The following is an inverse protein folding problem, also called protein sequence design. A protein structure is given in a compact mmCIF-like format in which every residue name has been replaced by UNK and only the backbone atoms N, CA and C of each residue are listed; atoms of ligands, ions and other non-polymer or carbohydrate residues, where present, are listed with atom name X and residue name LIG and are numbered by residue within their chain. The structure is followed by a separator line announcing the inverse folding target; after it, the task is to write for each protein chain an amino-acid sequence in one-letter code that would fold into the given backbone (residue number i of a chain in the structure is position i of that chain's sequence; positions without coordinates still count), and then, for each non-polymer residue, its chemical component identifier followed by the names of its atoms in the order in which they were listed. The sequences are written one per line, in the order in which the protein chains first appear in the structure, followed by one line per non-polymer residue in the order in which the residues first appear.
data_IF_364402667001
#
_entry.id   IF_364402667001
#
_cell.length_a   1.000
_cell.length_b   1.000
_cell.length_c   1.000
_cell.angle_alpha   90.00
_cell.angle_beta   90.00
_cell.angle_gamma   90.00
#
_symmetry.space_group_name_H-M   'P 1'
#
loop_
_entity.id
_entity.type
_entity.pdbx_description
1 polymer ?
2 non-polymer ?
3 non-polymer ?
4 non-polymer ?
5 non-polymer ?
6 non-polymer ?
7 non-polymer ?
8 water ?
#
# COMPACT_ATOMS: atom_id res chain seq x y z
N UNK A 14 4.86 17.65 -20.86
CA UNK A 14 3.69 17.31 -19.98
C UNK A 14 3.86 17.79 -18.53
N UNK A 15 3.68 16.87 -17.59
CA UNK A 15 3.78 17.22 -16.16
C UNK A 15 5.22 17.53 -15.69
N UNK A 16 6.23 16.84 -16.23
CA UNK A 16 7.63 17.06 -15.74
C UNK A 16 7.98 18.56 -15.92
N UNK A 17 7.65 19.09 -17.10
CA UNK A 17 7.96 20.51 -17.37
C UNK A 17 7.11 21.49 -16.58
N UNK A 18 5.79 21.19 -16.50
CA UNK A 18 4.86 21.94 -15.66
C UNK A 18 5.38 21.99 -14.16
N UNK A 19 5.88 20.86 -13.69
CA UNK A 19 6.48 20.80 -12.35
C UNK A 19 7.59 21.86 -12.24
N UNK A 20 8.53 21.84 -13.21
CA UNK A 20 9.66 22.76 -13.17
C UNK A 20 9.19 24.21 -13.24
N UNK A 21 8.27 24.47 -14.18
CA UNK A 21 7.73 25.85 -14.35
C UNK A 21 7.11 26.36 -13.06
N UNK A 22 6.26 25.49 -12.46
CA UNK A 22 5.48 25.90 -11.26
C UNK A 22 6.42 26.20 -10.05
N UNK A 23 7.48 25.40 -9.88
CA UNK A 23 8.33 25.67 -8.73
C UNK A 23 9.23 26.92 -8.88
N UNK A 24 9.47 27.34 -10.13
CA UNK A 24 10.23 28.59 -10.37
C UNK A 24 9.68 29.80 -9.60
N UNK A 25 8.36 30.00 -9.65
CA UNK A 25 7.74 31.19 -9.07
C UNK A 25 7.04 30.94 -7.72
N UNK A 26 6.98 29.68 -7.28
CA UNK A 26 6.31 29.34 -5.97
C UNK A 26 6.90 30.18 -4.86
N UNK A 27 6.02 30.63 -3.96
CA UNK A 27 6.45 31.27 -2.70
C UNK A 27 7.19 30.27 -1.81
N UNK A 28 7.90 30.77 -0.80
CA UNK A 28 8.61 29.87 0.10
C UNK A 28 7.65 28.82 0.71
N UNK A 29 8.17 27.66 1.02
CA UNK A 29 7.39 26.56 1.55
C UNK A 29 6.79 26.93 2.93
N UNK A 30 7.56 27.61 3.81
CA UNK A 30 7.16 28.10 5.18
C UNK A 30 6.25 27.07 5.81
N UNK A 31 6.77 25.87 6.03
CA UNK A 31 5.91 24.71 6.25
C UNK A 31 5.12 24.90 7.57
N UNK A 32 5.75 25.41 8.61
CA UNK A 32 5.05 25.61 9.87
C UNK A 32 3.88 26.59 9.69
N UNK A 33 4.06 27.65 8.95
CA UNK A 33 2.97 28.57 8.74
C UNK A 33 1.82 27.97 7.97
N UNK A 34 2.16 27.15 6.99
CA UNK A 34 1.15 26.53 6.18
C UNK A 34 0.38 25.55 7.04
N UNK A 35 1.06 24.78 7.85
CA UNK A 35 0.41 23.81 8.67
C UNK A 35 -0.48 24.52 9.67
N UNK A 36 0.02 25.61 10.21
CA UNK A 36 -0.81 26.42 11.20
C UNK A 36 -2.15 26.87 10.67
N UNK A 37 -2.22 27.34 9.42
CA UNK A 37 -3.41 27.97 8.87
C UNK A 37 -4.33 26.97 8.18
N UNK A 38 -3.89 25.72 8.15
CA UNK A 38 -4.66 24.68 7.43
C UNK A 38 -6.02 24.46 8.13
N UNK A 39 -7.06 24.42 7.31
CA UNK A 39 -8.41 24.04 7.74
C UNK A 39 -8.70 22.66 7.24
N UNK A 40 -9.29 21.80 8.08
CA UNK A 40 -9.57 20.44 7.63
C UNK A 40 -10.56 20.30 6.48
N UNK A 41 -11.43 21.28 6.25
CA UNK A 41 -12.41 21.13 5.19
C UNK A 41 -11.97 21.46 3.77
N UNK A 42 -10.65 21.68 3.59
CA UNK A 42 -10.13 22.22 2.32
C UNK A 42 -8.97 21.32 1.81
N UNK A 43 -8.84 21.29 0.47
CA UNK A 43 -7.67 20.67 -0.14
C UNK A 43 -6.41 21.44 0.24
N UNK A 44 -5.25 20.83 0.05
CA UNK A 44 -4.02 21.41 0.57
C UNK A 44 -3.48 22.53 -0.32
N UNK A 45 -2.72 23.43 0.25
CA UNK A 45 -2.06 24.46 -0.53
C UNK A 45 -1.07 23.79 -1.51
N UNK A 46 -0.83 24.51 -2.60
CA UNK A 46 -0.09 23.96 -3.71
C UNK A 46 1.17 23.17 -3.28
N UNK A 47 2.07 23.79 -2.50
CA UNK A 47 3.40 23.08 -2.35
C UNK A 47 3.29 21.73 -1.69
N UNK A 48 2.20 21.46 -0.98
CA UNK A 48 2.07 20.09 -0.44
C UNK A 48 2.05 19.07 -1.61
N UNK A 49 1.49 19.44 -2.72
CA UNK A 49 1.33 18.56 -3.85
C UNK A 49 2.40 18.73 -4.93
N UNK A 50 3.20 19.76 -4.85
CA UNK A 50 4.05 20.10 -6.04
C UNK A 50 5.48 20.36 -5.64
N UNK A 51 5.82 20.63 -4.38
CA UNK A 51 7.15 21.20 -4.08
C UNK A 51 8.13 20.08 -3.73
N UNK A 52 9.38 20.22 -4.18
CA UNK A 52 10.36 19.28 -3.66
C UNK A 52 10.65 19.38 -2.19
N UNK A 53 10.39 20.53 -1.58
CA UNK A 53 10.66 20.70 -0.16
C UNK A 53 9.68 19.83 0.62
N UNK A 54 8.42 19.87 0.25
CA UNK A 54 7.49 19.05 1.05
C UNK A 54 7.68 17.59 0.75
N UNK A 55 8.02 17.28 -0.49
CA UNK A 55 8.28 15.89 -0.84
C UNK A 55 9.42 15.33 -0.02
N UNK A 56 10.51 16.11 0.17
CA UNK A 56 11.60 15.66 1.05
C UNK A 56 11.13 15.37 2.49
N UNK A 57 10.28 16.21 3.04
CA UNK A 57 9.70 16.01 4.35
C UNK A 57 8.84 14.75 4.38
N UNK A 58 8.03 14.51 3.34
CA UNK A 58 7.16 13.36 3.27
C UNK A 58 7.94 12.07 3.29
N UNK A 59 9.08 12.04 2.58
CA UNK A 59 9.99 10.93 2.68
C UNK A 59 10.59 10.82 4.04
N UNK A 60 11.23 11.86 4.51
CA UNK A 60 11.94 11.77 5.79
C UNK A 60 11.01 11.39 6.96
N UNK A 61 9.84 12.03 7.03
CA UNK A 61 9.02 12.00 8.22
C UNK A 61 7.83 11.05 8.15
N UNK A 62 7.51 10.63 6.94
CA UNK A 62 6.32 9.74 6.76
C UNK A 62 6.74 8.38 6.23
N UNK A 63 7.28 8.35 5.00
CA UNK A 63 7.66 7.04 4.43
C UNK A 63 8.84 6.37 5.11
N UNK A 64 9.77 7.11 5.69
CA UNK A 64 10.91 6.52 6.32
C UNK A 64 10.67 6.30 7.81
N UNK A 65 9.45 6.58 8.31
CA UNK A 65 9.19 6.45 9.74
C UNK A 65 8.03 5.50 10.08
N UNK A 66 7.14 5.26 9.12
CA UNK A 66 5.94 4.46 9.41
C UNK A 66 6.09 3.05 8.83
N UNK A 67 5.28 2.10 9.35
CA UNK A 67 5.26 0.81 8.76
C UNK A 67 4.63 0.87 7.40
N UNK A 68 5.16 0.07 6.48
CA UNK A 68 4.79 0.07 5.04
C UNK A 68 4.53 -1.34 4.57
N UNK A 69 3.47 -1.55 3.82
CA UNK A 69 3.22 -2.80 3.12
C UNK A 69 4.27 -3.00 2.02
N UNK A 70 4.90 -4.15 2.00
CA UNK A 70 5.89 -4.49 0.98
C UNK A 70 5.34 -5.51 0.01
N UNK A 71 5.18 -6.75 0.43
CA UNK A 71 4.79 -7.82 -0.47
C UNK A 71 4.02 -8.92 0.29
N UNK A 72 3.28 -9.76 -0.45
CA UNK A 72 2.64 -10.93 0.25
C UNK A 72 3.67 -11.93 0.63
N UNK A 73 3.51 -12.65 1.73
CA UNK A 73 4.56 -13.57 2.18
C UNK A 73 4.66 -14.80 1.24
N UNK A 74 3.62 -15.06 0.51
CA UNK A 74 3.63 -16.20 -0.41
C UNK A 74 4.74 -16.02 -1.50
N UNK A 75 5.07 -14.78 -1.79
CA UNK A 75 6.28 -14.51 -2.66
C UNK A 75 7.59 -15.05 -2.08
N UNK A 76 7.66 -15.42 -0.83
CA UNK A 76 8.87 -15.91 -0.17
C UNK A 76 8.58 -17.34 0.36
N UNK A 77 7.87 -18.11 -0.41
CA UNK A 77 7.44 -19.44 0.05
C UNK A 77 8.61 -20.40 0.09
N UNK A 78 9.53 -20.19 -0.81
CA UNK A 78 10.58 -21.14 -1.00
C UNK A 78 11.84 -20.85 -0.21
N UNK A 79 12.59 -21.91 0.06
CA UNK A 79 13.89 -21.80 0.77
C UNK A 79 14.86 -20.93 -0.06
N UNK A 80 15.55 -20.00 0.60
CA UNK A 80 16.43 -19.04 -0.07
C UNK A 80 15.75 -18.01 -1.02
N UNK A 81 14.46 -17.91 -0.95
CA UNK A 81 13.75 -17.02 -1.80
C UNK A 81 13.90 -15.58 -1.33
N UNK A 82 13.93 -14.67 -2.30
CA UNK A 82 14.11 -13.26 -1.99
C UNK A 82 13.31 -12.42 -2.94
N UNK A 83 12.96 -11.23 -2.50
CA UNK A 83 12.30 -10.21 -3.36
C UNK A 83 12.92 -8.85 -2.95
N UNK A 84 13.04 -7.97 -3.92
CA UNK A 84 13.63 -6.63 -3.71
C UNK A 84 12.63 -5.57 -4.02
N UNK A 85 12.75 -4.44 -3.38
CA UNK A 85 11.90 -3.25 -3.61
C UNK A 85 12.67 -2.00 -3.21
N UNK A 86 12.29 -0.88 -3.86
CA UNK A 86 12.82 0.40 -3.57
C UNK A 86 11.79 1.17 -2.79
N UNK A 87 12.17 1.81 -1.73
CA UNK A 87 11.31 2.71 -0.97
C UNK A 87 12.01 4.05 -0.92
N UNK A 88 11.50 5.01 -1.69
CA UNK A 88 12.24 6.23 -1.80
C UNK A 88 13.63 5.93 -2.39
N UNK A 89 14.69 6.23 -1.63
CA UNK A 89 16.03 5.92 -2.12
C UNK A 89 16.58 4.63 -1.51
N UNK A 90 15.81 4.02 -0.62
CA UNK A 90 16.29 2.74 -0.02
C UNK A 90 16.08 1.61 -0.95
N UNK A 91 17.02 0.71 -1.05
CA UNK A 91 16.88 -0.53 -1.73
C UNK A 91 16.86 -1.66 -0.68
N UNK A 92 15.74 -2.33 -0.58
CA UNK A 92 15.51 -3.32 0.46
C UNK A 92 15.47 -4.73 -0.14
N UNK A 93 16.08 -5.71 0.50
CA UNK A 93 15.86 -7.11 0.10
C UNK A 93 15.20 -7.89 1.27
N UNK A 94 14.16 -8.67 0.90
CA UNK A 94 13.41 -9.44 1.86
C UNK A 94 13.71 -10.91 1.53
N UNK A 95 14.07 -11.72 2.54
CA UNK A 95 14.58 -13.06 2.27
C UNK A 95 13.99 -14.07 3.25
N UNK A 96 13.77 -15.28 2.74
CA UNK A 96 13.44 -16.42 3.65
C UNK A 96 14.71 -17.10 4.13
N UNK A 97 15.03 -16.92 5.40
CA UNK A 97 16.29 -17.43 5.92
C UNK A 97 16.19 -18.93 6.13
N UNK A 98 17.34 -19.51 6.44
CA UNK A 98 17.43 -20.98 6.60
C UNK A 98 16.55 -21.50 7.72
N UNK A 99 16.35 -20.72 8.79
CA UNK A 99 15.41 -21.09 9.87
C UNK A 99 13.94 -20.95 9.57
N UNK A 100 13.59 -20.63 8.33
CA UNK A 100 12.20 -20.41 7.97
C UNK A 100 11.63 -19.02 8.24
N UNK A 101 12.39 -18.15 8.92
CA UNK A 101 11.96 -16.84 9.28
C UNK A 101 12.12 -15.95 8.03
N UNK A 102 11.22 -14.99 7.86
CA UNK A 102 11.36 -13.95 6.86
C UNK A 102 11.99 -12.71 7.48
N UNK A 103 13.05 -12.20 6.84
CA UNK A 103 13.80 -11.08 7.35
C UNK A 103 14.11 -10.11 6.15
N UNK A 104 14.40 -8.89 6.50
CA UNK A 104 14.64 -7.86 5.50
C UNK A 104 15.96 -7.23 5.87
N UNK A 105 16.65 -6.76 4.82
CA UNK A 105 17.93 -6.10 4.98
C UNK A 105 18.04 -4.94 3.98
N UNK A 106 18.95 -4.02 4.25
CA UNK A 106 19.39 -3.09 3.22
C UNK A 106 20.24 -3.83 2.20
N UNK A 107 19.85 -3.65 0.94
CA UNK A 107 20.46 -4.28 -0.21
C UNK A 107 21.70 -3.48 -0.61
N UNK A 108 22.62 -3.33 0.33
CA UNK A 108 23.85 -2.56 0.11
C UNK A 108 25.00 -3.24 0.83
N UNK A 109 25.93 -3.75 0.02
CA UNK A 109 27.12 -4.40 0.52
C UNK A 109 27.93 -3.52 1.47
N UNK A 110 28.41 -4.11 2.58
CA UNK A 110 29.08 -3.34 3.61
C UNK A 110 30.52 -3.00 3.24
N UNK A 111 31.01 -3.55 2.15
CA UNK A 111 32.32 -3.22 1.62
C UNK A 111 32.34 -1.81 0.98
N UNK A 112 31.84 -1.72 -0.24
CA UNK A 112 31.82 -0.48 -0.96
C UNK A 112 30.42 -0.07 -1.41
N UNK A 113 29.43 -0.76 -0.92
CA UNK A 113 28.01 -0.27 -1.01
C UNK A 113 27.09 -0.87 -2.08
N UNK A 114 27.64 -1.69 -2.94
CA UNK A 114 26.94 -2.23 -4.10
C UNK A 114 25.59 -2.88 -3.71
N UNK A 115 24.61 -2.79 -4.61
CA UNK A 115 23.53 -3.73 -4.58
C UNK A 115 24.06 -5.15 -4.58
N UNK A 116 23.40 -6.00 -3.83
CA UNK A 116 23.74 -7.44 -3.81
C UNK A 116 22.79 -8.24 -4.68
N UNK A 117 21.51 -8.01 -4.50
CA UNK A 117 20.50 -8.68 -5.31
C UNK A 117 19.98 -7.65 -6.37
N UNK A 118 20.22 -8.01 -7.63
CA UNK A 118 19.91 -7.14 -8.75
C UNK A 118 18.51 -7.43 -9.31
N UNK A 119 18.11 -8.69 -9.30
CA UNK A 119 16.78 -9.11 -9.73
C UNK A 119 15.70 -8.79 -8.71
N UNK A 120 14.50 -8.58 -9.21
CA UNK A 120 13.28 -8.37 -8.39
C UNK A 120 12.91 -9.54 -7.50
N UNK A 121 13.19 -10.78 -7.96
CA UNK A 121 12.85 -11.99 -7.20
C UNK A 121 13.81 -13.07 -7.61
N UNK A 122 14.03 -14.02 -6.73
CA UNK A 122 14.90 -15.15 -7.06
C UNK A 122 15.05 -16.07 -5.86
N UNK A 123 15.99 -17.01 -5.98
CA UNK A 123 16.39 -17.87 -4.89
C UNK A 123 17.90 -17.92 -4.88
N UNK A 124 18.50 -17.92 -3.69
CA UNK A 124 19.90 -18.06 -3.50
C UNK A 124 20.20 -19.01 -2.35
N UNK A 125 21.45 -19.49 -2.26
CA UNK A 125 21.91 -20.19 -1.11
C UNK A 125 22.49 -19.16 -0.09
N UNK A 126 23.27 -18.24 -0.61
CA UNK A 126 23.84 -17.14 0.21
C UNK A 126 23.63 -15.83 -0.61
N UNK A 127 23.76 -14.73 0.06
CA UNK A 127 23.74 -13.39 -0.59
C UNK A 127 25.18 -13.06 -0.91
N UNK A 128 25.50 -13.09 -2.17
CA UNK A 128 26.86 -12.92 -2.69
C UNK A 128 26.99 -11.61 -3.45
N UNK A 129 27.73 -10.68 -2.92
CA UNK A 129 27.93 -9.43 -3.65
C UNK A 129 28.55 -9.65 -5.00
N UNK A 130 27.96 -9.08 -6.07
CA UNK A 130 28.49 -9.29 -7.42
C UNK A 130 29.80 -8.57 -7.73
N UNK A 131 30.23 -7.72 -6.83
CA UNK A 131 31.37 -6.86 -7.07
C UNK A 131 32.64 -7.62 -6.64
N UNK A 132 32.78 -7.93 -5.35
CA UNK A 132 34.02 -8.64 -4.90
C UNK A 132 33.64 -9.86 -4.08
N UNK A 133 32.40 -10.33 -4.19
CA UNK A 133 31.97 -11.57 -3.60
C UNK A 133 31.96 -11.70 -2.12
N UNK A 134 31.92 -10.62 -1.37
CA UNK A 134 31.60 -10.73 0.01
C UNK A 134 30.33 -11.51 0.10
N UNK A 135 30.30 -12.46 1.04
CA UNK A 135 29.26 -13.43 1.10
C UNK A 135 28.60 -13.41 2.47
N UNK A 136 27.26 -13.30 2.45
CA UNK A 136 26.45 -13.21 3.61
C UNK A 136 25.46 -14.36 3.76
N UNK A 137 25.31 -14.86 4.98
CA UNK A 137 24.24 -15.80 5.31
C UNK A 137 22.88 -15.10 5.14
N UNK A 138 21.81 -15.90 5.02
CA UNK A 138 20.46 -15.37 4.83
C UNK A 138 19.88 -14.69 6.07
N UNK A 139 20.64 -14.60 7.17
CA UNK A 139 20.27 -13.77 8.29
C UNK A 139 21.18 -12.54 8.39
N UNK A 140 21.88 -12.25 7.29
CA UNK A 140 22.68 -10.99 7.19
C UNK A 140 24.12 -11.09 7.64
N UNK A 141 24.46 -12.16 8.36
CA UNK A 141 25.85 -12.27 8.82
C UNK A 141 26.88 -12.38 7.70
N UNK A 142 27.96 -11.64 7.79
CA UNK A 142 29.05 -11.71 6.83
C UNK A 142 29.92 -12.97 7.15
N UNK A 143 29.85 -13.93 6.27
CA UNK A 143 30.56 -15.23 6.48
C UNK A 143 31.81 -15.39 5.67
N UNK A 144 32.08 -14.56 4.65
CA UNK A 144 33.32 -14.58 3.95
C UNK A 144 33.59 -13.26 3.26
N UNK A 145 34.78 -12.74 3.48
CA UNK A 145 35.25 -11.49 2.81
C UNK A 145 36.64 -11.72 2.33
N UNK A 146 36.95 -11.54 1.03
CA UNK A 146 38.26 -11.98 0.51
C UNK A 146 39.39 -10.97 0.85
N UNK A 147 40.49 -11.48 1.40
CA UNK A 147 41.66 -10.73 1.62
C UNK A 147 41.48 -9.41 2.34
N UNK A 148 40.82 -9.44 3.47
CA UNK A 148 40.69 -8.23 4.30
C UNK A 148 41.68 -8.04 5.42
N UNK A 149 42.66 -8.92 5.52
CA UNK A 149 43.69 -8.71 6.57
C UNK A 149 43.31 -9.38 7.89
N UNK A 150 44.30 -9.60 8.79
CA UNK A 150 43.93 -10.52 9.89
C UNK A 150 43.15 -9.83 11.00
N UNK A 151 43.19 -8.51 11.07
CA UNK A 151 42.36 -7.79 12.03
C UNK A 151 41.04 -7.18 11.47
N UNK A 152 40.52 -7.77 10.40
CA UNK A 152 39.15 -7.42 9.93
C UNK A 152 38.12 -8.14 10.78
N UNK A 153 37.13 -7.44 11.28
CA UNK A 153 36.12 -7.98 12.18
C UNK A 153 34.83 -8.06 11.42
N UNK A 154 34.50 -9.26 10.93
CA UNK A 154 33.34 -9.38 10.08
C UNK A 154 32.06 -9.13 10.86
N UNK A 155 32.09 -9.34 12.18
CA UNK A 155 30.92 -9.08 13.03
C UNK A 155 30.42 -7.63 12.90
N UNK A 156 31.28 -6.71 12.46
CA UNK A 156 30.88 -5.30 12.34
C UNK A 156 30.26 -5.03 10.99
N UNK A 157 30.34 -5.99 10.08
CA UNK A 157 29.98 -5.76 8.68
C UNK A 157 28.92 -6.71 8.11
N UNK A 158 27.96 -7.13 8.93
CA UNK A 158 26.81 -7.79 8.45
C UNK A 158 25.85 -6.79 7.76
N UNK A 159 24.96 -7.31 6.92
CA UNK A 159 23.98 -6.44 6.34
C UNK A 159 23.14 -5.72 7.37
N UNK A 160 22.76 -4.48 7.10
CA UNK A 160 21.96 -3.74 8.01
C UNK A 160 20.51 -4.24 7.99
N UNK A 161 19.93 -4.62 9.12
CA UNK A 161 18.59 -5.15 9.13
C UNK A 161 17.55 -4.03 8.89
N UNK A 162 16.39 -4.45 8.38
CA UNK A 162 15.18 -3.65 8.26
C UNK A 162 14.04 -4.26 9.06
N UNK A 163 13.46 -3.48 9.99
CA UNK A 163 12.33 -3.93 10.79
C UNK A 163 11.23 -4.54 9.91
N UNK A 164 10.74 -5.67 10.30
CA UNK A 164 9.76 -6.42 9.47
C UNK A 164 8.69 -7.13 10.36
N UNK A 165 7.47 -7.09 9.91
CA UNK A 165 6.35 -7.77 10.60
C UNK A 165 5.62 -8.60 9.54
N UNK A 166 4.98 -9.68 9.96
CA UNK A 166 4.09 -10.44 9.11
C UNK A 166 2.65 -10.30 9.56
N UNK A 167 1.89 -9.54 8.80
CA UNK A 167 0.48 -9.27 9.05
C UNK A 167 -0.41 -10.35 8.39
N UNK A 168 -0.47 -11.56 9.00
CA UNK A 168 -1.33 -12.60 8.53
C UNK A 168 -1.15 -12.98 7.06
N UNK A 169 0.09 -12.94 6.62
CA UNK A 169 0.39 -13.33 5.25
C UNK A 169 0.89 -12.14 4.41
N UNK A 170 0.95 -10.97 5.00
CA UNK A 170 1.36 -9.73 4.28
C UNK A 170 2.52 -9.11 4.99
N UNK A 171 3.64 -8.92 4.27
CA UNK A 171 4.84 -8.46 4.87
C UNK A 171 4.93 -6.91 4.88
N UNK A 172 5.10 -6.35 6.06
CA UNK A 172 5.25 -4.94 6.32
C UNK A 172 6.66 -4.68 6.85
N UNK A 173 7.22 -3.52 6.45
CA UNK A 173 8.56 -3.15 6.91
C UNK A 173 8.56 -1.71 7.44
N UNK A 174 9.61 -1.34 8.16
CA UNK A 174 9.73 0.01 8.68
C UNK A 174 11.22 0.40 8.67
N UNK A 175 11.49 1.52 8.02
CA UNK A 175 12.89 1.94 7.75
C UNK A 175 13.46 2.67 8.94
N UNK A 176 12.68 2.91 9.96
CA UNK A 176 13.22 3.58 11.16
C UNK A 176 13.84 2.63 12.16
N UNK A 177 14.88 3.08 12.85
CA UNK A 177 15.50 2.37 13.97
C UNK A 177 14.58 2.43 15.17
N UNK A 178 13.61 3.35 15.15
CA UNK A 178 12.60 3.39 16.17
C UNK A 178 11.17 3.29 15.66
N UNK A 179 10.78 2.12 15.24
CA UNK A 179 9.47 2.01 14.62
C UNK A 179 8.32 2.23 15.55
N UNK A 180 7.21 2.72 15.03
CA UNK A 180 6.03 2.90 15.83
C UNK A 180 5.39 1.59 16.14
N UNK A 181 4.40 1.65 17.04
CA UNK A 181 3.70 0.44 17.49
C UNK A 181 2.95 -0.18 16.31
N UNK A 182 3.26 -1.43 15.97
CA UNK A 182 2.51 -2.17 14.91
C UNK A 182 1.49 -3.13 15.53
N UNK A 183 1.72 -3.48 16.80
CA UNK A 183 0.93 -4.56 17.42
C UNK A 183 -0.52 -4.18 17.54
N UNK A 184 -0.82 -2.91 17.79
CA UNK A 184 -2.22 -2.51 17.93
C UNK A 184 -3.02 -2.83 16.67
N UNK A 185 -2.42 -2.42 15.56
CA UNK A 185 -3.04 -2.71 14.26
C UNK A 185 -3.07 -4.20 14.02
N UNK A 186 -1.98 -4.91 14.22
CA UNK A 186 -1.89 -6.34 13.91
C UNK A 186 -2.99 -7.10 14.70
N UNK A 187 -3.10 -6.81 16.00
CA UNK A 187 -4.17 -7.43 16.80
C UNK A 187 -5.57 -7.12 16.30
N UNK A 188 -5.85 -5.89 15.89
CA UNK A 188 -7.14 -5.54 15.43
C UNK A 188 -7.45 -6.25 14.15
N UNK A 189 -6.45 -6.30 13.27
CA UNK A 189 -6.72 -6.79 11.92
C UNK A 189 -6.80 -8.27 11.82
N UNK A 190 -6.16 -8.99 12.71
CA UNK A 190 -6.04 -10.44 12.57
C UNK A 190 -7.34 -11.18 12.35
N UNK A 191 -8.36 -10.89 13.16
CA UNK A 191 -9.63 -11.63 12.95
C UNK A 191 -10.24 -11.45 11.58
N UNK A 192 -10.01 -10.29 10.94
CA UNK A 192 -10.59 -10.00 9.67
C UNK A 192 -9.77 -10.68 8.60
N UNK A 193 -8.44 -10.68 8.75
CA UNK A 193 -7.56 -11.21 7.72
C UNK A 193 -7.35 -12.74 7.78
N UNK A 194 -7.43 -13.31 8.95
CA UNK A 194 -7.06 -14.71 9.11
C UNK A 194 -7.99 -15.61 8.30
N UNK A 195 -9.24 -15.19 8.08
CA UNK A 195 -10.22 -15.96 7.35
C UNK A 195 -9.94 -16.01 5.88
N UNK A 196 -8.95 -15.23 5.45
CA UNK A 196 -8.54 -15.29 4.03
C UNK A 196 -7.39 -16.21 3.76
N UNK A 197 -6.78 -16.80 4.78
CA UNK A 197 -5.76 -17.77 4.61
C UNK A 197 -4.60 -17.33 3.67
N UNK A 198 -4.17 -16.09 3.84
CA UNK A 198 -3.27 -15.49 2.86
C UNK A 198 -1.95 -16.22 2.79
N UNK A 199 -1.56 -16.91 3.85
CA UNK A 199 -0.35 -17.70 3.82
C UNK A 199 -0.44 -18.85 2.81
N UNK A 200 -1.66 -19.21 2.39
CA UNK A 200 -1.90 -20.20 1.36
C UNK A 200 -2.19 -19.63 0.01
N UNK A 201 -1.83 -18.38 -0.19
CA UNK A 201 -2.09 -17.75 -1.49
C UNK A 201 -0.93 -18.03 -2.46
N UNK A 202 -1.15 -17.66 -3.71
CA UNK A 202 -0.06 -17.43 -4.63
C UNK A 202 -0.39 -16.10 -5.33
N UNK A 203 0.61 -15.48 -5.95
CA UNK A 203 0.37 -14.28 -6.75
C UNK A 203 -0.08 -14.68 -8.17
N UNK A 204 -1.29 -14.38 -8.54
CA UNK A 204 -1.81 -14.67 -9.87
C UNK A 204 -1.31 -13.65 -10.93
N UNK A 205 -1.13 -12.43 -10.51
CA UNK A 205 -0.85 -11.34 -11.43
C UNK A 205 -0.37 -10.14 -10.60
N UNK A 206 0.53 -9.36 -11.20
CA UNK A 206 0.97 -8.11 -10.53
C UNK A 206 0.94 -7.02 -11.61
N UNK A 207 0.43 -5.85 -11.29
CA UNK A 207 0.45 -4.70 -12.15
C UNK A 207 1.13 -3.52 -11.46
N UNK A 208 2.14 -2.90 -12.14
CA UNK A 208 2.85 -1.78 -11.52
C UNK A 208 2.68 -0.63 -12.47
N UNK A 209 2.12 0.46 -12.04
CA UNK A 209 1.98 1.65 -12.88
C UNK A 209 2.55 2.87 -12.15
N UNK A 210 2.97 3.86 -12.97
CA UNK A 210 3.32 5.16 -12.42
C UNK A 210 2.23 6.13 -12.75
N UNK A 211 1.70 6.78 -11.74
CA UNK A 211 0.72 7.85 -11.91
C UNK A 211 1.46 9.15 -11.73
N UNK A 212 1.29 10.05 -12.71
CA UNK A 212 1.92 11.36 -12.63
C UNK A 212 1.16 12.34 -11.73
N UNK A 213 1.00 11.95 -10.47
CA UNK A 213 0.54 12.88 -9.42
C UNK A 213 1.20 12.57 -8.13
N UNK A 214 1.24 13.54 -7.21
CA UNK A 214 1.79 13.35 -5.86
C UNK A 214 1.07 12.22 -5.16
N UNK A 215 1.79 11.55 -4.30
CA UNK A 215 1.21 10.37 -3.57
C UNK A 215 -0.04 10.77 -2.83
N UNK A 216 -0.09 12.00 -2.36
CA UNK A 216 -1.30 12.41 -1.60
C UNK A 216 -2.50 12.49 -2.52
N UNK A 217 -2.30 12.89 -3.77
CA UNK A 217 -3.39 12.95 -4.73
C UNK A 217 -3.91 11.58 -5.11
N UNK A 218 -3.05 10.60 -5.06
CA UNK A 218 -3.41 9.21 -5.33
C UNK A 218 -4.33 8.79 -4.13
N UNK A 219 -3.92 9.13 -2.93
CA UNK A 219 -4.73 8.76 -1.73
C UNK A 219 -6.04 9.51 -1.69
N UNK A 220 -6.08 10.81 -1.99
CA UNK A 220 -7.36 11.55 -1.96
C UNK A 220 -8.31 11.00 -2.95
N UNK A 221 -7.81 10.65 -4.16
CA UNK A 221 -8.54 9.99 -5.15
C UNK A 221 -9.13 8.66 -4.67
N UNK A 222 -8.33 7.89 -3.96
CA UNK A 222 -8.76 6.60 -3.50
C UNK A 222 -9.86 6.67 -2.45
N UNK A 223 -9.78 7.68 -1.61
CA UNK A 223 -10.62 7.77 -0.46
C UNK A 223 -12.01 8.37 -0.67
N UNK A 224 -12.39 8.58 -1.91
CA UNK A 224 -13.75 8.96 -2.24
C UNK A 224 -14.29 8.24 -3.48
N UNK A 225 -15.61 8.05 -3.61
CA UNK A 225 -16.25 7.65 -4.83
C UNK A 225 -17.11 8.72 -5.40
N UNK A 226 -16.81 9.99 -4.99
CA UNK A 226 -17.39 11.20 -5.55
C UNK A 226 -17.17 11.16 -7.09
N UNK A 227 -16.06 10.57 -7.54
CA UNK A 227 -15.71 10.58 -8.95
C UNK A 227 -16.12 9.28 -9.69
N UNK A 228 -16.69 8.31 -9.00
CA UNK A 228 -16.78 6.98 -9.56
C UNK A 228 -17.88 6.78 -10.59
N UNK A 229 -19.03 7.45 -10.43
CA UNK A 229 -20.09 7.18 -11.44
C UNK A 229 -19.72 7.68 -12.80
N UNK A 230 -18.99 8.81 -12.86
CA UNK A 230 -18.59 9.34 -14.17
C UNK A 230 -17.39 8.63 -14.75
N UNK A 231 -16.57 8.05 -13.89
CA UNK A 231 -15.21 7.68 -14.30
C UNK A 231 -14.91 6.20 -14.29
N UNK A 232 -15.79 5.38 -13.64
CA UNK A 232 -15.47 3.94 -13.48
C UNK A 232 -16.60 3.01 -13.89
N UNK A 233 -16.90 2.96 -15.21
CA UNK A 233 -18.02 2.10 -15.67
C UNK A 233 -17.86 0.67 -15.20
N UNK A 234 -16.66 0.10 -15.29
CA UNK A 234 -16.54 -1.33 -14.98
C UNK A 234 -16.72 -1.56 -13.48
N UNK A 235 -16.01 -0.76 -12.65
CA UNK A 235 -16.05 -0.96 -11.21
C UNK A 235 -17.48 -0.77 -10.67
N UNK A 236 -18.19 0.23 -11.23
CA UNK A 236 -19.54 0.56 -10.79
C UNK A 236 -20.51 -0.58 -11.01
N UNK A 237 -20.14 -1.60 -11.75
CA UNK A 237 -21.05 -2.74 -11.85
C UNK A 237 -21.06 -3.60 -10.57
N UNK A 238 -19.97 -3.52 -9.80
CA UNK A 238 -19.86 -4.36 -8.58
C UNK A 238 -19.62 -3.55 -7.28
N UNK A 239 -18.96 -2.37 -7.36
CA UNK A 239 -18.62 -1.56 -6.15
C UNK A 239 -19.71 -0.46 -5.97
N UNK A 240 -20.35 -0.43 -4.80
CA UNK A 240 -21.45 0.58 -4.57
C UNK A 240 -21.00 2.08 -4.57
N UNK A 242 -22.42 4.30 -2.82
CA UNK A 242 -22.90 4.82 -1.52
C UNK A 242 -21.69 5.40 -0.72
N UNK A 243 -21.74 6.69 -0.35
CA UNK A 243 -20.67 7.38 0.44
C UNK A 243 -20.23 6.62 1.72
N UNK A 244 -21.17 5.90 2.36
CA UNK A 244 -20.88 5.20 3.64
C UNK A 244 -19.92 4.02 3.44
N UNK A 245 -19.88 3.50 2.21
CA UNK A 245 -19.02 2.40 1.92
C UNK A 245 -17.60 2.87 1.94
N UNK A 246 -17.38 3.76 1.00
CA UNK A 246 -16.02 4.19 0.69
C UNK A 246 -15.44 5.13 1.79
N UNK A 247 -16.25 5.71 2.69
CA UNK A 247 -15.67 6.68 3.62
C UNK A 247 -15.52 6.23 5.03
N UNK A 248 -15.84 7.21 5.90
CA UNK A 248 -15.76 6.99 7.35
C UNK A 248 -16.92 7.55 8.23
N UNK A 249 -18.10 7.77 7.66
CA UNK A 249 -19.24 8.35 8.42
C UNK A 249 -19.92 7.26 9.26
N UNK A 250 -19.61 5.99 8.89
CA UNK A 250 -19.96 4.82 9.73
C UNK A 250 -19.21 4.87 11.06
N UNK A 251 -18.10 5.65 11.15
CA UNK A 251 -17.45 5.85 12.45
C UNK A 251 -18.30 6.55 13.49
N UNK A 252 -19.16 7.48 13.05
CA UNK A 252 -20.06 8.15 14.03
C UNK A 252 -21.34 7.36 14.22
N UNK A 253 -21.49 6.19 13.55
CA UNK A 253 -22.70 5.37 13.64
C UNK A 253 -23.16 4.73 12.32
N UNK A 254 -23.59 3.47 12.41
CA UNK A 254 -23.85 2.65 11.18
C UNK A 254 -25.30 2.60 10.74
N UNK A 255 -25.56 2.74 9.45
CA UNK A 255 -26.93 2.59 8.92
C UNK A 255 -27.50 1.21 9.20
N UNK A 256 -28.82 1.09 9.18
CA UNK A 256 -29.45 -0.18 9.47
C UNK A 256 -29.18 -1.20 8.36
N UNK A 257 -29.14 -0.74 7.11
CA UNK A 257 -28.90 -1.64 6.03
C UNK A 257 -27.43 -2.16 6.08
N UNK A 258 -26.49 -1.26 6.35
CA UNK A 258 -25.10 -1.69 6.41
C UNK A 258 -24.92 -2.67 7.60
N UNK A 259 -25.54 -2.33 8.73
CA UNK A 259 -25.35 -3.16 9.91
C UNK A 259 -25.88 -4.55 9.67
N UNK A 260 -26.99 -4.67 8.98
CA UNK A 260 -27.54 -5.97 8.61
C UNK A 260 -26.60 -6.83 7.76
N UNK A 261 -25.84 -6.17 6.87
CA UNK A 261 -24.78 -6.86 6.19
C UNK A 261 -23.68 -7.36 7.12
N UNK A 262 -23.19 -6.49 8.01
CA UNK A 262 -22.15 -6.86 9.00
C UNK A 262 -22.67 -8.05 9.79
N UNK A 263 -23.96 -8.00 10.18
CA UNK A 263 -24.53 -9.12 10.97
C UNK A 263 -24.64 -10.42 10.20
N UNK A 264 -24.98 -10.37 8.92
CA UNK A 264 -24.96 -11.59 8.15
C UNK A 264 -23.57 -12.21 8.10
N UNK A 265 -22.54 -11.38 7.85
CA UNK A 265 -21.17 -11.90 7.89
C UNK A 265 -20.77 -12.49 9.20
N UNK A 266 -21.02 -11.76 10.28
CA UNK A 266 -20.55 -12.16 11.56
C UNK A 266 -21.32 -13.37 12.15
N UNK A 267 -22.59 -13.44 11.83
CA UNK A 267 -23.39 -14.67 12.22
C UNK A 267 -22.79 -15.88 11.57
N UNK A 268 -22.17 -15.69 10.40
CA UNK A 268 -21.51 -16.79 9.69
C UNK A 268 -20.06 -16.97 10.09
N UNK A 269 -19.56 -16.24 11.11
CA UNK A 269 -18.22 -16.41 11.62
C UNK A 269 -17.13 -15.57 10.86
N UNK A 270 -17.59 -14.60 10.10
CA UNK A 270 -16.67 -13.74 9.34
C UNK A 270 -16.69 -12.27 9.88
N UNK A 271 -15.59 -11.83 10.51
CA UNK A 271 -15.56 -10.49 11.10
C UNK A 271 -15.79 -9.46 10.02
N UNK A 272 -16.57 -8.44 10.31
CA UNK A 272 -17.04 -7.49 9.32
C UNK A 272 -17.11 -6.07 9.81
N UNK A 273 -17.42 -5.91 11.11
CA UNK A 273 -17.74 -4.61 11.65
C UNK A 273 -16.67 -3.56 11.38
N UNK A 274 -17.14 -2.40 11.00
CA UNK A 274 -16.31 -1.22 10.70
C UNK A 274 -15.56 -0.88 11.92
N UNK A 275 -14.26 -0.73 11.78
CA UNK A 275 -13.38 -0.28 12.84
C UNK A 275 -12.33 0.71 12.28
N UNK A 276 -12.14 1.82 12.99
CA UNK A 276 -11.22 2.89 12.59
C UNK A 276 -10.24 3.15 13.70
N UNK A 277 -8.94 3.15 13.38
CA UNK A 277 -7.89 3.46 14.36
C UNK A 277 -8.19 4.73 15.14
N UNK A 278 -7.68 4.76 16.38
CA UNK A 278 -7.77 6.01 17.21
C UNK A 278 -7.19 7.21 16.50
N UNK A 279 -6.01 7.02 15.92
CA UNK A 279 -5.27 8.07 15.25
C UNK A 279 -5.59 8.14 13.72
N UNK A 280 -6.50 7.31 13.23
CA UNK A 280 -7.01 7.38 11.90
C UNK A 280 -6.08 6.66 10.85
N UNK A 281 -5.06 6.02 11.30
CA UNK A 281 -4.06 5.40 10.42
C UNK A 281 -4.65 4.28 9.51
N UNK A 282 -5.56 3.53 10.05
CA UNK A 282 -6.08 2.37 9.41
C UNK A 282 -7.58 2.17 9.70
N UNK A 283 -8.19 1.39 8.81
CA UNK A 283 -9.61 1.08 8.88
C UNK A 283 -9.88 -0.26 8.28
N UNK A 284 -10.80 -1.02 8.88
CA UNK A 284 -11.26 -2.28 8.28
C UNK A 284 -12.77 -2.31 8.33
N UNK A 285 -13.35 -2.79 7.24
CA UNK A 285 -14.82 -2.96 7.13
C UNK A 285 -15.11 -3.92 6.03
N UNK A 286 -16.05 -4.88 6.24
CA UNK A 286 -16.44 -5.75 5.14
C UNK A 286 -17.74 -5.30 4.54
N UNK A 287 -17.68 -4.69 3.38
CA UNK A 287 -18.81 -3.92 2.86
C UNK A 287 -19.51 -4.76 1.85
N UNK A 288 -20.83 -4.54 1.63
CA UNK A 288 -21.51 -5.24 0.59
C UNK A 288 -21.19 -4.76 -0.80
N UNK A 289 -21.30 -5.65 -1.76
CA UNK A 289 -21.16 -5.23 -3.15
C UNK A 289 -22.49 -4.76 -3.73
N UNK A 290 -22.43 -4.25 -4.95
CA UNK A 290 -23.65 -3.75 -5.65
C UNK A 290 -24.60 -4.84 -5.93
N UNK A 291 -25.88 -4.56 -5.79
CA UNK A 291 -26.85 -5.41 -6.39
C UNK A 291 -26.52 -6.83 -5.97
N UNK A 292 -26.39 -7.70 -6.95
CA UNK A 292 -26.19 -9.09 -6.66
C UNK A 292 -24.72 -9.54 -6.94
N UNK A 293 -23.80 -8.59 -7.10
CA UNK A 293 -22.41 -8.96 -7.42
C UNK A 293 -21.76 -9.71 -6.29
N UNK A 294 -20.81 -10.59 -6.62
CA UNK A 294 -20.08 -11.37 -5.68
C UNK A 294 -18.54 -11.04 -5.69
N UNK A 295 -18.08 -10.45 -6.80
CA UNK A 295 -16.65 -10.23 -7.02
C UNK A 295 -16.46 -9.09 -8.02
N UNK A 296 -15.22 -8.65 -8.17
CA UNK A 296 -14.89 -7.62 -9.10
C UNK A 296 -14.63 -8.17 -10.45
N UNK A 297 -15.71 -8.49 -11.15
CA UNK A 297 -15.67 -9.05 -12.51
C UNK A 297 -16.77 -8.36 -13.36
N UNK A 298 -16.66 -8.54 -14.65
CA UNK A 298 -17.59 -7.85 -15.51
C UNK A 298 -19.00 -8.44 -15.38
N UNK A 299 -19.11 -9.71 -15.08
CA UNK A 299 -20.40 -10.30 -14.84
C UNK A 299 -20.81 -10.40 -13.39
N UNK A 300 -19.92 -10.06 -12.50
CA UNK A 300 -20.23 -9.99 -11.10
C UNK A 300 -20.07 -11.28 -10.36
N UNK A 301 -19.83 -12.35 -11.08
CA UNK A 301 -19.60 -13.61 -10.45
C UNK A 301 -18.20 -13.79 -9.97
N UNK A 302 -17.95 -14.79 -9.10
CA UNK A 302 -16.65 -15.06 -8.57
C UNK A 302 -15.63 -15.20 -9.77
N UNK A 303 -14.46 -14.61 -9.62
CA UNK A 303 -13.44 -14.78 -10.60
C UNK A 303 -12.77 -16.15 -10.50
N UNK A 304 -12.65 -16.70 -9.33
CA UNK A 304 -11.94 -17.90 -9.08
C UNK A 304 -12.85 -18.93 -8.40
N UNK A 305 -12.83 -20.14 -8.92
CA UNK A 305 -13.74 -21.17 -8.42
C UNK A 305 -13.24 -21.86 -7.20
N UNK A 306 -11.95 -21.81 -6.96
CA UNK A 306 -11.39 -22.32 -5.75
C UNK A 306 -11.03 -21.12 -4.90
N UNK A 307 -11.78 -20.90 -3.84
CA UNK A 307 -11.61 -19.70 -3.05
C UNK A 307 -10.34 -19.60 -2.25
N UNK A 308 -9.89 -18.38 -2.04
CA UNK A 308 -8.77 -18.13 -1.16
C UNK A 308 -9.36 -17.75 0.19
N UNK A 309 -9.38 -18.74 1.10
CA UNK A 309 -9.83 -18.53 2.47
C UNK A 309 -11.18 -19.21 2.70
N UNK A 310 -11.79 -18.90 3.83
CA UNK A 310 -13.07 -19.55 4.29
C UNK A 310 -14.14 -18.57 4.58
N UNK A 311 -14.17 -17.43 3.90
CA UNK A 311 -15.19 -16.42 4.09
C UNK A 311 -16.54 -16.93 3.75
N UNK A 312 -17.51 -16.62 4.59
CA UNK A 312 -18.88 -16.92 4.38
C UNK A 312 -19.74 -15.75 4.89
N UNK A 313 -20.88 -15.49 4.26
CA UNK A 313 -21.52 -16.18 3.16
C UNK A 313 -20.86 -15.76 1.83
N UNK A 314 -21.25 -16.37 0.73
CA UNK A 314 -20.61 -16.06 -0.56
C UNK A 314 -20.74 -14.62 -0.98
N UNK A 315 -21.81 -13.91 -0.55
CA UNK A 315 -21.99 -12.53 -0.78
C UNK A 315 -21.57 -11.63 0.43
N UNK A 316 -20.56 -12.07 1.17
CA UNK A 316 -19.87 -11.31 2.22
C UNK A 316 -19.32 -9.97 1.73
N UNK A 317 -19.06 -9.87 0.41
CA UNK A 317 -18.58 -8.62 -0.15
C UNK A 317 -17.09 -8.42 0.02
N UNK A 318 -16.72 -7.17 0.13
CA UNK A 318 -15.29 -6.77 0.17
C UNK A 318 -14.81 -6.31 1.53
N UNK A 319 -13.76 -6.95 2.01
CA UNK A 319 -13.06 -6.47 3.19
C UNK A 319 -12.15 -5.35 2.72
N UNK A 320 -12.54 -4.15 3.05
CA UNK A 320 -11.71 -2.97 2.77
C UNK A 320 -10.72 -2.81 3.92
N UNK A 321 -9.42 -2.60 3.60
CA UNK A 321 -8.46 -2.29 4.66
C UNK A 321 -7.56 -1.19 4.07
N UNK A 322 -7.44 -0.08 4.74
CA UNK A 322 -6.35 0.85 4.38
C UNK A 322 -5.45 0.99 5.57
N UNK A 323 -4.13 1.24 5.32
CA UNK A 323 -3.17 1.54 6.34
C UNK A 323 -2.25 2.61 5.72
N UNK A 324 -2.37 3.82 6.20
CA UNK A 324 -1.56 4.93 5.64
C UNK A 324 -0.12 4.79 6.13
N UNK A 325 0.88 5.15 5.26
CA UNK A 325 0.73 5.80 3.95
C UNK A 325 0.78 4.85 2.77
N UNK A 326 0.92 3.55 2.99
CA UNK A 326 1.35 2.61 1.98
C UNK A 326 0.32 1.78 1.27
N UNK A 327 -0.88 1.57 1.82
CA UNK A 327 -1.69 0.50 1.24
C UNK A 327 -3.18 0.61 1.43
N UNK A 328 -3.92 0.26 0.33
CA UNK A 328 -5.27 -0.12 0.45
C UNK A 328 -5.48 -1.47 -0.10
N UNK A 329 -6.58 -2.14 0.24
CA UNK A 329 -6.72 -3.58 -0.01
C UNK A 329 -8.19 -3.93 -0.10
N UNK A 330 -8.46 -4.93 -0.90
CA UNK A 330 -9.81 -5.53 -1.05
C UNK A 330 -9.66 -7.04 -0.90
N UNK A 331 -10.24 -7.63 0.12
CA UNK A 331 -10.17 -9.07 0.29
C UNK A 331 -11.63 -9.61 0.12
N UNK A 332 -11.80 -10.36 -0.97
CA UNK A 332 -13.11 -10.90 -1.36
C UNK A 332 -13.17 -12.39 -0.99
N UNK A 333 -14.37 -12.97 -1.07
CA UNK A 333 -14.41 -14.39 -0.73
C UNK A 333 -13.58 -15.26 -1.66
N UNK A 334 -13.49 -14.91 -2.95
CA UNK A 334 -12.79 -15.80 -3.86
C UNK A 334 -11.33 -15.46 -4.11
N UNK A 335 -10.99 -14.19 -4.10
CA UNK A 335 -9.61 -13.76 -4.24
C UNK A 335 -9.38 -12.46 -3.47
N UNK A 336 -8.14 -12.00 -3.45
CA UNK A 336 -7.79 -10.76 -2.78
C UNK A 336 -6.90 -9.86 -3.65
N UNK A 337 -6.92 -8.58 -3.36
CA UNK A 337 -6.09 -7.60 -4.03
C UNK A 337 -5.44 -6.70 -3.05
N UNK A 338 -4.15 -6.50 -3.23
CA UNK A 338 -3.47 -5.62 -2.39
C UNK A 338 -2.95 -4.47 -3.29
N UNK A 339 -2.84 -3.30 -2.72
CA UNK A 339 -2.34 -2.13 -3.45
C UNK A 339 -1.27 -1.46 -2.60
N UNK A 340 -0.10 -1.18 -3.22
CA UNK A 340 1.05 -0.57 -2.54
C UNK A 340 1.32 0.74 -3.21
N UNK A 341 1.37 1.81 -2.43
CA UNK A 341 1.58 3.21 -2.88
C UNK A 341 2.99 3.60 -2.44
N UNK A 342 3.86 3.91 -3.45
CA UNK A 342 5.21 4.34 -3.15
C UNK A 342 5.60 5.62 -3.89
N UNK A 343 6.20 6.52 -3.19
CA UNK A 343 6.52 7.86 -3.77
C UNK A 343 7.70 7.78 -4.76
N UNK A 344 7.56 8.44 -5.92
CA UNK A 344 8.66 8.44 -6.89
C UNK A 344 9.27 9.84 -7.05
N UNK A 345 8.44 10.88 -7.11
CA UNK A 345 8.92 12.25 -7.05
C UNK A 345 7.73 13.14 -6.61
N UNK A 346 7.91 14.45 -6.49
CA UNK A 346 6.79 15.26 -6.02
C UNK A 346 5.54 15.09 -6.82
N UNK A 347 5.66 14.72 -8.13
CA UNK A 347 4.51 14.55 -8.98
C UNK A 347 4.39 13.19 -9.60
N UNK A 348 4.98 12.16 -8.98
CA UNK A 348 4.91 10.82 -9.49
C UNK A 348 4.79 9.83 -8.33
N UNK A 349 3.97 8.82 -8.52
CA UNK A 349 3.69 7.82 -7.51
C UNK A 349 3.55 6.47 -8.18
N UNK A 350 4.19 5.47 -7.62
CA UNK A 350 4.08 4.10 -8.07
C UNK A 350 2.99 3.32 -7.33
N UNK A 351 2.08 2.74 -8.07
CA UNK A 351 1.03 1.91 -7.51
C UNK A 351 1.18 0.48 -7.99
N UNK A 352 1.27 -0.43 -7.07
CA UNK A 352 1.49 -1.87 -7.38
C UNK A 352 0.26 -2.63 -6.89
N UNK A 353 -0.43 -3.20 -7.84
CA UNK A 353 -1.61 -4.04 -7.54
C UNK A 353 -1.28 -5.48 -7.66
N UNK A 354 -1.63 -6.29 -6.67
CA UNK A 354 -1.25 -7.72 -6.61
C UNK A 354 -2.54 -8.50 -6.44
N UNK A 355 -2.80 -9.40 -7.38
CA UNK A 355 -3.96 -10.30 -7.27
C UNK A 355 -3.52 -11.57 -6.60
N UNK A 356 -4.21 -11.94 -5.51
CA UNK A 356 -3.88 -13.15 -4.74
C UNK A 356 -5.01 -14.19 -4.87
N UNK A 357 -4.62 -15.41 -5.22
CA UNK A 357 -5.57 -16.50 -5.37
C UNK A 357 -5.05 -17.69 -4.62
N UNK A 358 -5.93 -18.69 -4.41
CA UNK A 358 -5.48 -19.84 -3.74
C UNK A 358 -4.29 -20.48 -4.43
N UNK A 359 -3.31 -20.97 -3.70
CA UNK A 359 -2.08 -21.50 -4.28
C UNK A 359 -2.32 -22.67 -5.26
N UNK A 360 -3.42 -23.39 -5.07
CA UNK A 360 -3.79 -24.51 -5.92
C UNK A 360 -4.83 -24.17 -6.99
N UNK A 361 -5.26 -22.91 -7.11
CA UNK A 361 -6.08 -22.47 -8.16
C UNK A 361 -5.25 -22.44 -9.45
N UNK A 362 -5.79 -23.06 -10.52
CA UNK A 362 -5.03 -23.22 -11.77
C UNK A 362 -5.49 -22.26 -12.86
N UNK A 363 -4.56 -21.46 -13.39
CA UNK A 363 -4.89 -20.57 -14.44
C UNK A 363 -5.35 -21.32 -15.70
N UNK A 364 -6.51 -20.97 -16.21
CA UNK A 364 -7.14 -21.58 -17.36
C UNK A 364 -8.16 -22.65 -16.96
N UNK A 365 -8.18 -23.00 -15.67
CA UNK A 365 -9.08 -24.05 -15.19
C UNK A 365 -10.00 -23.44 -14.11
N UNK A 366 -9.40 -22.90 -13.06
CA UNK A 366 -10.18 -22.28 -11.94
C UNK A 366 -10.40 -20.79 -12.09
N UNK A 367 -9.60 -20.15 -12.96
CA UNK A 367 -9.76 -18.73 -13.28
C UNK A 367 -9.16 -18.44 -14.64
N UNK A 368 -9.62 -17.35 -15.22
CA UNK A 368 -9.14 -16.81 -16.46
C UNK A 368 -8.43 -15.47 -16.09
N UNK A 369 -7.20 -15.31 -16.56
CA UNK A 369 -6.43 -14.13 -16.22
C UNK A 369 -7.08 -12.83 -16.58
N UNK A 370 -7.62 -12.74 -17.77
CA UNK A 370 -8.32 -11.54 -18.19
C UNK A 370 -9.56 -11.26 -17.32
N UNK A 371 -10.40 -12.26 -17.13
CA UNK A 371 -11.55 -12.08 -16.31
C UNK A 371 -11.22 -11.64 -14.86
N UNK A 372 -10.17 -12.23 -14.32
CA UNK A 372 -9.71 -11.92 -13.00
C UNK A 372 -9.24 -10.49 -12.82
N UNK A 373 -8.61 -9.99 -13.87
CA UNK A 373 -7.83 -8.67 -13.71
C UNK A 373 -8.37 -7.47 -14.43
N UNK A 374 -9.25 -7.70 -15.38
CA UNK A 374 -9.67 -6.64 -16.25
C UNK A 374 -10.35 -5.46 -15.56
N UNK A 375 -11.20 -5.74 -14.56
CA UNK A 375 -11.87 -4.65 -13.88
C UNK A 375 -10.92 -3.67 -13.21
N UNK A 376 -9.95 -4.17 -12.46
CA UNK A 376 -9.10 -3.26 -11.71
C UNK A 376 -7.94 -2.72 -12.57
N UNK A 377 -7.56 -3.45 -13.58
CA UNK A 377 -6.67 -2.83 -14.61
C UNK A 377 -7.29 -1.60 -15.22
N UNK A 378 -8.56 -1.70 -15.62
CA UNK A 378 -9.30 -0.58 -16.15
C UNK A 378 -9.49 0.53 -15.12
N UNK A 379 -9.88 0.13 -13.91
CA UNK A 379 -10.09 1.12 -12.86
C UNK A 379 -8.85 1.92 -12.55
N UNK A 380 -7.71 1.20 -12.38
CA UNK A 380 -6.45 1.86 -12.06
C UNK A 380 -6.07 2.86 -13.16
N UNK A 381 -6.27 2.45 -14.42
CA UNK A 381 -5.97 3.35 -15.56
C UNK A 381 -6.87 4.60 -15.54
N UNK A 382 -8.10 4.47 -15.14
CA UNK A 382 -9.05 5.58 -15.03
C UNK A 382 -8.64 6.51 -13.86
N UNK A 383 -8.33 5.93 -12.73
CA UNK A 383 -7.83 6.70 -11.59
C UNK A 383 -6.57 7.43 -11.97
N UNK A 384 -5.64 6.74 -12.64
CA UNK A 384 -4.40 7.37 -13.02
C UNK A 384 -4.70 8.64 -13.88
N UNK A 385 -5.59 8.50 -14.88
CA UNK A 385 -5.88 9.65 -15.78
C UNK A 385 -6.43 10.84 -14.99
N UNK A 386 -7.33 10.53 -14.05
CA UNK A 386 -7.92 11.53 -13.18
C UNK A 386 -6.94 12.22 -12.26
N UNK A 387 -6.04 11.44 -11.66
CA UNK A 387 -5.02 11.93 -10.76
C UNK A 387 -4.10 12.83 -11.53
N UNK A 388 -3.73 12.41 -12.74
CA UNK A 388 -2.80 13.18 -13.56
C UNK A 388 -3.43 14.49 -14.04
N UNK A 389 -4.71 14.44 -14.32
CA UNK A 389 -5.41 15.66 -14.75
C UNK A 389 -5.51 16.63 -13.58
N UNK A 390 -5.78 16.05 -12.42
CA UNK A 390 -5.90 16.86 -11.20
C UNK A 390 -4.52 17.54 -10.90
N UNK A 391 -3.45 16.78 -11.03
CA UNK A 391 -2.10 17.27 -10.73
C UNK A 391 -1.74 18.47 -11.67
N UNK A 392 -2.18 18.33 -12.92
CA UNK A 392 -1.82 19.35 -13.90
C UNK A 392 -2.49 20.70 -13.60
N UNK A 393 -3.75 20.67 -13.16
CA UNK A 393 -4.43 21.88 -12.72
C UNK A 393 -3.83 22.48 -11.45
N UNK A 394 -3.40 21.61 -10.52
CA UNK A 394 -2.87 22.06 -9.29
C UNK A 394 -1.54 22.79 -9.48
N UNK A 395 -0.82 22.36 -10.51
CA UNK A 395 0.44 23.01 -10.86
C UNK A 395 0.29 24.47 -11.25
N UNK A 396 -0.95 24.88 -11.60
CA UNK A 396 -1.10 26.30 -11.86
C UNK A 396 -0.85 27.15 -10.64
N UNK A 397 -0.18 28.31 -10.80
CA UNK A 397 -0.06 29.27 -9.66
C UNK A 397 -1.39 29.87 -9.21
N UNK A 398 -2.43 29.68 -10.04
CA UNK A 398 -3.78 30.13 -9.67
C UNK A 398 -4.54 29.12 -8.83
N UNK A 399 -4.04 27.90 -8.71
CA UNK A 399 -4.68 26.92 -7.81
C UNK A 399 -4.73 27.41 -6.37
N UNK A 400 -5.93 27.31 -5.75
CA UNK A 400 -6.06 27.60 -4.32
C UNK A 400 -6.89 26.47 -3.73
N UNK A 401 -6.71 26.22 -2.46
CA UNK A 401 -7.54 25.22 -1.80
C UNK A 401 -9.02 25.42 -2.10
N UNK A 402 -9.72 24.30 -2.27
CA UNK A 402 -11.17 24.27 -2.38
C UNK A 402 -11.81 23.37 -1.38
N UNK A 403 -13.12 23.53 -1.20
CA UNK A 403 -13.77 22.77 -0.12
C UNK A 403 -14.10 21.37 -0.48
N UNK A 404 -13.88 20.41 0.41
CA UNK A 404 -14.28 19.06 0.22
C UNK A 404 -15.82 18.91 0.47
N UNK A 405 -16.41 18.02 -0.24
CA UNK A 405 -17.84 17.66 0.03
C UNK A 405 -17.94 16.92 1.37
N UNK A 406 -18.76 17.45 2.30
CA UNK A 406 -18.91 16.69 3.57
C UNK A 406 -19.55 15.32 3.39
N UNK A 407 -20.49 15.23 2.46
CA UNK A 407 -21.22 14.02 2.16
C UNK A 407 -20.42 12.93 1.42
N UNK A 408 -19.58 13.38 0.48
CA UNK A 408 -18.94 12.51 -0.50
C UNK A 408 -17.44 12.42 -0.24
N UNK A 409 -16.85 13.34 0.48
CA UNK A 409 -15.38 13.33 0.68
C UNK A 409 -14.93 13.28 2.11
N UNK A 410 -15.76 12.74 3.03
CA UNK A 410 -15.35 12.71 4.45
C UNK A 410 -14.07 11.82 4.61
N UNK A 411 -13.92 10.78 3.77
CA UNK A 411 -12.75 9.95 3.78
C UNK A 411 -11.49 10.69 3.31
N UNK A 412 -11.68 11.61 2.40
CA UNK A 412 -10.54 12.51 1.92
C UNK A 412 -10.11 13.42 3.07
N UNK A 413 -11.04 14.07 3.76
CA UNK A 413 -10.65 14.86 4.89
C UNK A 413 -9.94 14.07 5.91
N UNK A 414 -10.42 12.81 6.12
CA UNK A 414 -9.86 11.97 7.16
C UNK A 414 -8.43 11.63 6.85
N UNK A 415 -8.19 11.35 5.57
CA UNK A 415 -6.78 11.11 5.15
C UNK A 415 -5.86 12.35 5.35
N UNK A 416 -6.30 13.48 4.86
CA UNK A 416 -5.51 14.71 4.88
C UNK A 416 -5.24 15.09 6.33
N UNK A 417 -6.26 14.95 7.22
CA UNK A 417 -6.00 15.13 8.65
C UNK A 417 -4.97 14.23 9.23
N UNK A 418 -4.97 12.92 8.86
CA UNK A 418 -3.94 11.98 9.29
C UNK A 418 -2.56 12.45 8.84
N UNK A 419 -2.51 12.82 7.54
CA UNK A 419 -1.20 13.26 6.99
C UNK A 419 -0.63 14.54 7.70
N UNK A 420 -1.50 15.53 7.86
CA UNK A 420 -1.07 16.78 8.49
C UNK A 420 -0.65 16.59 9.94
N UNK A 421 -1.40 15.78 10.72
CA UNK A 421 -1.08 15.45 12.09
C UNK A 421 0.21 14.72 12.20
N UNK A 422 0.45 13.78 11.24
CA UNK A 422 1.64 13.03 11.25
C UNK A 422 2.88 13.92 10.96
N UNK A 423 2.74 14.79 10.00
CA UNK A 423 3.78 15.68 9.69
C UNK A 423 4.04 16.66 10.84
N UNK A 424 2.99 17.18 11.42
CA UNK A 424 3.13 18.11 12.54
C UNK A 424 3.92 17.48 13.69
N UNK A 425 3.55 16.25 14.04
CA UNK A 425 4.21 15.55 15.11
C UNK A 425 5.65 15.29 14.82
N UNK A 426 5.95 15.00 13.56
CA UNK A 426 7.32 14.70 13.17
C UNK A 426 8.22 15.92 13.16
N UNK A 427 7.66 17.10 12.92
CA UNK A 427 8.41 18.34 12.88
C UNK A 427 8.51 19.02 14.26
N UNK A 428 7.79 18.50 15.26
CA UNK A 428 7.77 19.13 16.60
C UNK A 428 9.19 19.12 17.25
#
# INVERSE_FOLDING_TARGET
MHHHHHHSSGVDLGTENLYFQSMMTANPTSIHQRLDRRLSGFSLEQPFYTSPEVYALDLQHIFYKQWLYAVPVCQLAKAGSYTTLRVGAYEVVIVRSRDGEVRAFHNSCRHRGSLICKARQGQVAKLVCPYHQWTYELDGKLIWANDMGPDFDASKYGLKPVNLRNLDGLIYICLSDTPPDFQTFAQLARPYLEVHDLKDAKVAFTSTIIEKGNWKLVWENNRECYHCSSNHPALCRSFPLDPEVAGVQADGGVSKKLQAHFDRCEAAGTPAQFVLAGDGQYRLARMPLQEKALSYTMDGKAAVSRHLGRVAPPDAGTLLMFHYPSTWNHFLPDHSLTFRVMPISPTETEVTTTWLVHKDAVEGVDYDLKRLTEVWIATNDEDREIVETNQQGILSPAYVPGPYSPGQESGVMQFVDWYAASLERALAPRQVAAE
#
